data_IF_038228264915
#
_entry.id   IF_038228264915
#
_cell.length_a   1.000
_cell.length_b   1.000
_cell.length_c   1.000
_cell.angle_alpha   90.00
_cell.angle_beta   90.00
_cell.angle_gamma   90.00
#
_symmetry.space_group_name_H-M   'P 1'
#
loop_
_entity.id
_entity.type
_entity.pdbx_description
1 polymer ?
#
# COMPACT_ATOMS: atom_id res chain seq x y z
N UNK A 1 -20.66 -9.39 11.78
CA UNK A 1 -20.57 -9.28 13.60
C UNK A 1 -19.07 -9.23 13.63
N UNK A 2 -18.37 -8.50 13.35
CA UNK A 2 -16.71 -8.07 13.52
C UNK A 2 -16.51 -8.13 14.76
N UNK A 3 -15.59 -8.90 15.49
CA UNK A 3 -14.97 -9.22 16.91
C UNK A 3 -13.66 -8.31 16.01
N UNK A 4 -13.19 -7.02 16.90
CA UNK A 4 -12.20 -6.46 16.56
C UNK A 4 -11.42 -6.39 18.00
N UNK A 5 -11.00 -7.50 18.75
CA UNK A 5 -9.72 -7.00 19.76
C UNK A 5 -8.82 -6.15 19.35
N UNK A 6 -9.15 -5.17 19.98
CA UNK A 6 -7.73 -3.74 20.19
C UNK A 6 -6.63 -4.71 20.14
N UNK A 7 -5.40 -4.68 19.55
CA UNK A 7 -4.07 -5.46 19.35
C UNK A 7 -3.39 -4.94 20.93
N UNK A 8 -3.02 -5.28 21.86
CA UNK A 8 -2.86 -4.95 23.27
C UNK A 8 -1.34 -5.25 23.04
N UNK A 9 -0.79 -5.77 22.12
CA UNK A 9 0.87 -5.83 22.15
C UNK A 9 1.52 -5.15 22.20
N UNK A 10 1.16 -3.91 22.27
CA UNK A 10 2.53 -2.83 22.17
C UNK A 10 3.63 -2.66 20.98
N UNK A 11 3.30 -3.57 19.94
CA UNK A 11 4.27 -3.57 19.19
C UNK A 11 4.21 -2.33 17.83
N UNK A 12 5.19 -2.06 17.21
CA UNK A 12 5.63 -1.10 16.18
C UNK A 12 4.51 -1.53 14.56
N UNK A 13 3.26 -1.01 14.38
CA UNK A 13 3.07 -0.18 13.22
C UNK A 13 3.19 0.02 11.66
N UNK A 14 2.87 -0.79 10.55
CA UNK A 14 3.13 0.25 9.19
C UNK A 14 1.71 0.41 8.67
N UNK A 15 1.65 1.90 8.45
CA UNK A 15 0.70 2.62 7.38
C UNK A 15 0.92 2.08 6.54
N UNK A 16 0.04 1.32 5.66
CA UNK A 16 -0.06 1.03 4.10
C UNK A 16 -1.17 1.64 3.35
N UNK A 17 -0.63 2.36 1.81
CA UNK A 17 -1.59 2.78 1.11
C UNK A 17 -1.31 2.79 0.01
N UNK A 18 -2.52 1.53 -0.77
CA UNK A 18 -2.66 1.52 -2.17
C UNK A 18 -3.32 2.61 -3.01
N UNK A 19 -3.22 2.95 -3.93
CA UNK A 19 -3.65 4.57 -4.67
C UNK A 19 -3.65 3.93 -5.92
N UNK A 20 -5.39 3.70 -5.98
CA UNK A 20 -5.56 3.69 -7.55
C UNK A 20 -6.42 4.57 -8.14
N UNK A 21 -6.39 4.13 -9.51
CA UNK A 21 -7.21 5.33 -10.11
C UNK A 21 -8.69 6.03 -9.90
N UNK A 22 -8.88 4.71 -9.38
CA UNK A 22 -10.94 5.03 -9.01
C UNK A 22 -10.64 4.78 -7.77
N UNK A 23 -9.98 3.87 -6.76
CA UNK A 23 -9.99 4.00 -5.11
C UNK A 23 -8.33 3.99 -4.44
N UNK A 24 -8.73 4.50 -3.24
CA UNK A 24 -7.82 4.23 -2.38
C UNK A 24 -7.90 3.51 -1.61
N UNK A 25 -7.21 1.99 -1.15
CA UNK A 25 -6.84 1.63 0.22
C UNK A 25 -6.17 1.66 1.05
N UNK A 26 -6.29 2.08 2.16
CA UNK A 26 -5.66 2.50 3.96
C UNK A 26 -5.88 1.05 4.36
N UNK A 27 -4.53 0.62 5.63
CA UNK A 27 -4.40 -0.34 5.68
C UNK A 27 -3.32 -0.37 6.91
N UNK A 28 -3.23 -0.88 8.02
CA UNK A 28 -2.53 -0.90 8.80
C UNK A 28 -2.52 -2.36 9.11
N UNK A 29 -1.06 -2.79 9.50
CA UNK A 29 -0.10 -4.07 9.60
C UNK A 29 1.02 -4.16 10.81
N UNK A 30 0.46 -5.03 11.77
CA UNK A 30 1.04 -5.34 12.73
C UNK A 30 2.26 -6.83 12.52
N UNK A 31 3.26 -7.15 12.60
CA UNK A 31 3.48 -8.33 12.37
C UNK A 31 3.13 -9.28 11.20
N UNK A 32 2.95 -8.68 10.08
CA UNK A 32 2.49 -9.60 8.88
C UNK A 32 0.64 -9.65 8.89
N UNK A 33 -0.06 -9.14 9.52
CA UNK A 33 -1.11 -9.06 10.65
C UNK A 33 -2.04 -8.11 10.08
N UNK A 34 -3.05 -7.73 8.90
CA UNK A 34 -3.79 -6.58 8.60
C UNK A 34 -4.70 -6.61 9.94
N UNK A 35 -4.17 -5.15 10.41
CA UNK A 35 -5.00 -4.91 11.85
C UNK A 35 -6.24 -4.20 11.27
N UNK A 36 -6.49 -3.45 9.88
CA UNK A 36 -7.71 -3.25 9.04
C UNK A 36 -7.35 -3.14 7.47
N UNK A 37 -8.63 -2.84 7.10
CA UNK A 37 -8.37 -2.30 5.48
C UNK A 37 -9.61 -1.87 4.97
N UNK A 38 -9.35 -0.21 4.39
CA UNK A 38 -10.31 0.30 4.37
C UNK A 38 -10.75 0.49 2.81
N UNK A 39 -11.22 0.64 2.07
CA UNK A 39 -11.36 1.55 0.64
C UNK A 39 -12.36 3.01 0.66
N UNK A 40 -11.43 3.72 0.06
CA UNK A 40 -11.86 5.35 -0.02
C UNK A 40 -11.84 5.42 -1.62
N UNK A 41 -12.90 6.83 -2.10
CA UNK A 41 -13.19 6.92 -3.17
C UNK A 41 -11.38 7.93 -3.29
N UNK A 42 -10.94 7.91 -4.99
CA UNK A 42 -9.54 8.32 -5.00
C UNK A 42 -10.43 9.64 -6.05
N UNK A 43 -10.12 10.81 -5.24
CA UNK A 43 -10.50 11.89 -5.62
C UNK A 43 -9.21 12.95 -5.61
N UNK A 44 -9.30 13.59 -7.36
CA UNK A 44 -8.23 13.91 -8.04
C UNK A 44 -8.17 16.24 -6.90
N UNK A 45 -9.11 15.93 -6.51
CA UNK A 45 -9.26 17.58 -6.49
C UNK A 45 -9.45 17.47 -5.08
N UNK A 46 -9.24 16.69 -3.95
CA UNK A 46 -9.06 17.24 -2.48
C UNK A 46 -7.18 17.30 -2.17
N UNK A 47 -7.33 18.45 -1.31
CA UNK A 47 -6.50 18.72 -0.72
C UNK A 47 -5.44 17.68 0.15
N UNK A 48 -4.27 18.09 0.91
CA UNK A 48 -3.61 17.33 1.56
C UNK A 48 -4.30 17.54 2.93
N UNK A 49 -5.18 18.74 3.38
CA UNK A 49 -5.65 18.40 4.64
C UNK A 49 -6.81 17.76 4.74
N UNK A 50 -7.53 17.58 3.74
CA UNK A 50 -8.87 16.79 3.44
C UNK A 50 -8.50 15.32 3.63
N UNK A 51 -7.79 14.59 2.84
CA UNK A 51 -6.62 13.25 2.75
C UNK A 51 -6.56 13.38 4.33
N UNK A 52 -5.77 14.18 5.03
CA UNK A 52 -5.25 14.61 6.43
C UNK A 52 -6.43 13.72 7.20
N UNK A 53 -7.35 14.44 7.11
CA UNK A 53 -8.97 14.43 7.87
C UNK A 53 -9.28 13.21 7.92
N UNK A 54 -9.49 12.52 6.33
CA UNK A 54 -9.92 11.17 6.19
C UNK A 54 -9.33 10.36 6.95
N UNK A 55 -7.61 10.23 6.51
CA UNK A 55 -6.86 9.15 7.13
C UNK A 55 -7.17 8.97 8.69
N UNK A 56 -6.83 10.25 9.45
CA UNK A 56 -6.95 10.47 10.67
C UNK A 56 -8.64 9.41 10.78
N UNK A 57 -9.20 10.12 10.36
CA UNK A 57 -10.87 9.41 10.58
C UNK A 57 -11.00 8.47 11.00
N UNK A 58 -10.02 7.51 9.49
CA UNK A 58 -10.18 6.09 9.58
C UNK A 58 -9.27 5.46 10.75
N UNK A 59 -8.17 6.46 10.86
CA UNK A 59 -7.50 5.37 12.04
C UNK A 59 -7.98 5.50 13.51
N UNK A 60 -9.12 6.57 13.61
CA UNK A 60 -9.85 7.05 15.12
C UNK A 60 -10.96 5.72 15.09
N UNK A 61 -11.59 5.20 13.69
CA UNK A 61 -12.57 4.40 13.76
C UNK A 61 -12.33 3.05 14.32
N UNK A 62 -10.89 2.78 13.77
CA UNK A 62 -10.29 1.79 14.12
C UNK A 62 -9.23 1.49 15.64
N UNK A 63 -9.18 2.68 16.40
CA UNK A 63 -8.79 3.05 17.41
C UNK A 63 -7.57 2.78 17.08
N UNK A 64 -6.50 3.07 16.12
CA UNK A 64 -5.58 2.72 15.96
C UNK A 64 -4.53 3.80 16.48
N UNK A 65 -3.83 3.93 17.35
CA UNK A 65 -2.71 4.72 18.37
C UNK A 65 -2.09 5.28 17.32
N UNK A 66 -1.36 6.68 16.63
CA UNK A 66 -0.82 7.00 15.51
C UNK A 66 0.76 6.91 16.21
N UNK A 67 0.58 6.95 16.96
CA UNK A 67 2.00 7.17 17.94
C UNK A 67 2.50 5.79 17.61
N UNK A 68 2.14 4.56 17.45
CA UNK A 68 2.63 3.32 17.65
C UNK A 68 2.87 3.36 15.80
N UNK A 69 2.41 4.19 15.16
CA UNK A 69 2.67 3.83 12.89
C UNK A 69 4.56 4.58 12.87
N UNK A 70 5.26 3.76 12.79
CA UNK A 70 6.70 3.95 12.64
C UNK A 70 7.08 3.68 11.21
N UNK A 71 6.34 3.17 10.39
CA UNK A 71 6.60 3.46 8.95
C UNK A 71 5.46 3.24 8.47
N UNK A 72 5.66 4.10 7.06
CA UNK A 72 4.44 4.33 6.37
C UNK A 72 5.16 3.88 4.86
N UNK A 73 3.95 3.04 3.99
CA UNK A 73 4.34 2.82 2.93
C UNK A 73 3.06 3.16 1.84
N UNK A 74 3.73 3.73 0.51
CA UNK A 74 2.77 4.92 -0.42
C UNK A 74 2.67 3.42 -1.47
N UNK A 75 2.00 2.61 -2.66
CA UNK A 75 1.70 2.19 -3.75
C UNK A 75 1.31 3.53 -4.30
N UNK A 76 1.13 3.49 -5.29
CA UNK A 76 0.18 4.70 -6.52
C UNK A 76 0.59 4.24 -7.80
N UNK A 77 -0.85 4.42 -8.84
CA UNK A 77 -0.67 4.95 -9.87
C UNK A 77 -1.54 6.00 -10.44
N UNK A 78 -1.48 7.25 -9.57
CA UNK A 78 -2.17 8.46 -9.84
C UNK A 78 -0.77 9.01 -9.12
N UNK A 79 0.36 9.69 -10.62
CA UNK A 79 1.53 11.15 -9.72
C UNK A 79 1.24 12.02 -9.30
N UNK A 80 -0.22 12.48 -9.95
CA UNK A 80 -0.55 13.78 -9.06
C UNK A 80 -0.85 13.67 -7.75
N UNK A 81 -1.39 12.97 -7.86
CA UNK A 81 -1.70 12.73 -5.87
C UNK A 81 -0.49 12.31 -4.88
N UNK A 82 0.42 11.70 -5.47
CA UNK A 82 1.60 10.95 -4.54
C UNK A 82 2.10 12.17 -3.62
N UNK A 83 2.43 13.06 -4.17
CA UNK A 83 3.39 14.33 -3.07
C UNK A 83 2.07 14.70 -2.15
N UNK A 84 0.86 14.84 -2.65
CA UNK A 84 -0.58 15.30 -1.35
C UNK A 84 -0.62 14.14 -0.84
N UNK A 85 -0.38 12.87 -0.89
CA UNK A 85 -0.86 12.05 0.15
C UNK A 85 0.25 11.95 0.58
N UNK A 86 1.48 11.78 0.33
CA UNK A 86 3.12 11.80 1.40
C UNK A 86 3.13 13.07 2.24
N UNK A 87 2.36 13.96 2.43
CA UNK A 87 2.35 15.48 2.76
C UNK A 87 0.70 15.13 3.81
N UNK A 88 -0.06 14.20 3.30
CA UNK A 88 -1.38 14.09 4.50
C UNK A 88 -0.93 13.07 5.28
N UNK A 89 -0.44 11.86 5.39
CA UNK A 89 0.41 11.00 5.89
C UNK A 89 1.32 10.83 6.78
N UNK A 90 2.39 12.45 6.45
CA UNK A 90 3.57 12.95 7.03
C UNK A 90 3.01 13.52 8.47
N UNK A 91 1.36 14.71 7.97
CA UNK A 91 1.22 15.47 8.53
C UNK A 91 0.46 14.54 9.73
N UNK A 92 0.07 13.70 9.86
CA UNK A 92 -0.83 12.60 10.94
C UNK A 92 0.10 11.66 11.69
N UNK A 93 0.53 10.95 10.79
CA UNK A 93 1.90 10.23 11.76
C UNK A 93 2.85 10.38 12.22
N UNK A 94 3.53 12.01 11.64
CA UNK A 94 4.89 12.21 11.62
C UNK A 94 6.16 11.55 11.57
N UNK A 95 5.66 10.24 10.15
CA UNK A 95 6.49 9.58 10.01
C UNK A 95 6.66 9.42 8.35
N UNK A 96 7.80 10.01 7.48
CA UNK A 96 7.92 10.36 5.99
C UNK A 96 7.63 9.01 5.39
N UNK A 97 6.38 9.06 4.77
CA UNK A 97 6.13 7.95 3.81
C UNK A 97 7.01 7.23 2.39
N UNK A 98 7.45 6.06 2.69
CA UNK A 98 8.53 5.32 1.33
C UNK A 98 7.44 5.36 1.05
N UNK A 99 7.56 5.75 -1.02
CA UNK A 99 6.84 5.35 -2.06
C UNK A 99 7.60 4.34 -2.91
N UNK A 100 6.59 3.72 -3.32
CA UNK A 100 6.88 2.19 -3.96
C UNK A 100 7.21 2.96 -5.61
N UNK A 101 8.39 2.66 -5.91
CA UNK A 101 8.86 3.06 -7.73
C UNK A 101 10.24 2.47 -7.81
N UNK A 102 10.72 3.56 -8.68
CA UNK A 102 11.98 3.09 -9.19
C UNK A 102 13.36 3.58 -8.54
N UNK A 103 13.90 2.59 -8.19
CA UNK A 103 15.14 2.28 -6.79
C UNK A 103 14.84 2.06 -5.69
N UNK A 104 13.23 1.55 -5.70
CA UNK A 104 13.43 1.49 -4.40
C UNK A 104 14.07 -0.08 -4.39
N UNK A 105 14.60 -1.19 -3.37
CA UNK A 105 14.60 -2.44 -3.45
C UNK A 105 13.51 -3.46 -2.69
N UNK A 106 13.14 -3.71 -3.84
CA UNK A 106 11.91 -4.20 -3.17
C UNK A 106 12.06 -6.03 -3.23
N UNK A 107 13.45 -6.40 -4.10
CA UNK A 107 13.87 -7.83 -4.12
C UNK A 107 12.69 -8.57 -5.62
N UNK A 108 12.12 -7.88 -5.89
CA UNK A 108 11.59 -8.33 -6.88
C UNK A 108 12.84 -8.27 -7.90
N UNK A 109 13.15 -8.91 -8.91
CA UNK A 109 13.68 -9.07 -10.31
C UNK A 109 12.85 -8.86 -11.32
N UNK A 110 13.01 -7.98 -12.05
CA UNK A 110 11.78 -7.34 -12.95
C UNK A 110 12.90 -7.46 -14.47
N UNK A 111 12.20 -8.73 -15.23
CA UNK A 111 12.85 -9.40 -16.33
C UNK A 111 12.37 -8.65 -17.55
N UNK A 112 11.98 -7.24 -18.14
CA UNK A 112 11.10 -6.14 -18.75
C UNK A 112 12.05 -5.91 -19.79
N UNK A 113 11.69 -5.89 -20.93
CA UNK A 113 12.46 -4.19 -21.74
C UNK A 113 12.62 -2.92 -21.18
N UNK A 114 11.55 -2.85 -20.70
CA UNK A 114 11.36 -1.47 -19.61
C UNK A 114 11.08 -1.74 -17.87
N UNK A 115 11.58 -2.27 -17.42
CA UNK A 115 11.61 -2.51 -16.05
C UNK A 115 10.72 -0.67 -15.16
N UNK A 116 11.24 -0.12 -15.52
CA UNK A 116 10.98 1.34 -15.02
C UNK A 116 9.26 1.66 -15.37
N UNK A 117 8.63 1.05 -16.64
CA UNK A 117 6.84 1.06 -16.52
C UNK A 117 6.31 0.38 -16.05
N UNK A 118 6.65 -0.64 -14.99
CA UNK A 118 6.08 -1.48 -14.20
C UNK A 118 5.23 -0.53 -13.42
N UNK A 119 4.37 -0.58 -13.45
CA UNK A 119 2.97 0.24 -12.53
C UNK A 119 3.63 -0.65 -10.80
N UNK A 120 3.63 0.55 -9.71
CA UNK A 120 3.69 -0.06 -8.51
C UNK A 120 2.66 -0.71 -7.65
N UNK A 121 1.65 -0.94 -8.23
CA UNK A 121 0.67 -1.95 -7.99
C UNK A 121 1.22 -3.56 -8.44
N UNK A 122 1.40 -3.75 -9.35
CA UNK A 122 2.04 -4.63 -10.21
C UNK A 122 3.37 -5.18 -9.55
N UNK A 123 4.08 -4.65 -9.22
CA UNK A 123 5.40 -4.94 -8.75
C UNK A 123 5.08 -4.85 -6.52
N UNK A 124 3.85 -4.72 -5.79
CA UNK A 124 3.62 -4.51 -4.93
C UNK A 124 2.50 -6.10 -4.55
N UNK A 125 1.80 -6.53 -5.86
CA UNK A 125 1.43 -8.06 -5.89
C UNK A 125 2.27 -9.04 -6.10
N UNK A 126 3.17 -8.97 -7.24
CA UNK A 126 4.31 -9.65 -7.49
C UNK A 126 4.79 -9.77 -5.89
N UNK A 127 5.04 -9.11 -5.60
CA UNK A 127 6.15 -9.22 -4.02
C UNK A 127 5.44 -10.13 -2.85
N UNK A 128 4.13 -9.91 -2.77
CA UNK A 128 2.98 -10.16 -1.98
C UNK A 128 2.44 -12.12 -2.20
N UNK A 129 2.61 -11.76 -3.87
CA UNK A 129 2.47 -13.22 -4.14
C UNK A 129 3.47 -14.24 -3.86
N UNK A 130 4.76 -13.59 -4.23
CA UNK A 130 5.86 -14.59 -3.76
C UNK A 130 5.99 -14.91 -2.37
N UNK A 131 5.85 -14.10 -1.22
CA UNK A 131 5.95 -14.03 -0.08
C UNK A 131 4.91 -14.97 0.76
N UNK A 132 3.46 -15.50 -0.01
CA UNK A 132 2.67 -15.42 0.65
C UNK A 132 2.58 -17.14 -0.14
N UNK A 133 2.85 -17.24 -1.54
CA UNK A 133 2.33 -18.69 -2.31
C UNK A 133 3.49 -18.89 -3.13
N UNK A 134 5.09 -18.42 -2.52
CA UNK A 134 6.06 -18.58 -3.65
C UNK A 134 5.99 -18.73 -5.01
N UNK A 135 6.66 -19.47 -5.35
CA UNK A 135 7.18 -19.66 -7.16
C UNK A 135 7.27 -20.46 -7.74
N UNK A 136 6.93 -21.22 -9.04
CA UNK A 136 6.00 -19.89 -9.71
C UNK A 136 5.02 -19.28 -9.50
N UNK A 137 3.91 -18.21 -9.66
CA UNK A 137 3.19 -17.31 -9.71
C UNK A 137 2.38 -17.04 -11.15
N UNK A 138 1.29 -17.17 -11.21
CA UNK A 138 0.51 -16.24 -11.92
C UNK A 138 -0.48 -15.22 -10.89
N UNK A 139 -0.69 -14.34 -11.48
CA UNK A 139 -1.35 -13.17 -10.49
C UNK A 139 -2.10 -12.57 -11.62
N UNK A 140 -3.38 -12.56 -10.88
CA UNK A 140 -4.34 -11.91 -12.00
C UNK A 140 -4.76 -10.79 -10.73
N UNK A 141 -4.75 -9.62 -11.41
CA UNK A 141 -5.38 -8.34 -10.48
C UNK A 141 -6.58 -8.28 -11.49
N UNK A 142 -8.37 -7.54 -10.74
CA UNK A 142 -9.27 -7.75 -11.89
C UNK A 142 -10.12 -5.88 -10.87
N UNK A 143 -9.33 -5.12 -11.19
CA UNK A 143 -9.26 -3.97 -11.04
C UNK A 143 -10.08 -2.54 -12.06
N UNK A 144 -10.11 -1.45 -12.35
CA UNK A 144 -10.47 -0.76 -13.43
C UNK A 144 -10.12 -1.23 -14.47
N UNK A 145 -8.94 -1.58 -14.99
CA UNK A 145 -8.42 -2.79 -15.86
C UNK A 145 -8.40 -4.21 -15.50
N UNK A 146 -8.12 -5.22 -15.87
CA UNK A 146 -8.03 -6.40 -15.88
C UNK A 146 -6.09 -6.64 -16.03
N UNK A 147 -5.12 -6.97 -15.15
CA UNK A 147 -3.96 -6.92 -15.50
C UNK A 147 -3.55 -8.91 -14.97
N UNK A 148 -2.51 -9.44 -16.15
CA UNK A 148 -1.90 -11.13 -15.46
C UNK A 148 -0.58 -10.40 -15.85
N UNK A 149 0.12 -10.92 -14.46
CA UNK A 149 1.75 -10.76 -14.28
C UNK A 149 1.83 -12.36 -13.95
N UNK A 150 3.25 -12.59 -14.27
CA UNK A 150 3.50 -14.02 -14.25
C UNK A 150 5.19 -13.69 -13.63
N UNK A 151 5.03 -14.61 -12.33
CA UNK A 151 6.77 -14.83 -11.85
C UNK A 151 6.90 -16.39 -12.19
N UNK A 152 8.20 -16.01 -12.60
CA UNK A 152 8.67 -17.44 -12.60
C UNK A 152 9.16 -18.16 -11.63
N UNK A 153 9.67 -19.89 -11.78
CA UNK A 153 10.29 -20.54 -10.99
C UNK A 153 11.41 -19.69 -10.19
N UNK A 154 12.17 -18.90 -10.50
CA UNK A 154 13.39 -18.65 -10.19
C UNK A 154 12.88 -17.23 -9.20
N UNK A 155 11.81 -16.40 -9.29
CA UNK A 155 11.30 -15.48 -8.63
C UNK A 155 11.35 -14.64 -9.40
N UNK A 156 11.43 -14.31 -10.72
CA UNK A 156 11.58 -13.25 -11.60
C UNK A 156 10.08 -12.79 -12.54
N UNK A 157 9.85 -11.52 -12.50
CA UNK A 157 8.72 -11.14 -12.71
C UNK A 157 9.33 -10.66 -14.01
N UNK A 158 7.98 -11.28 -15.09
CA UNK A 158 8.38 -11.26 -16.47
C UNK A 158 6.91 -10.24 -16.78
#
# INVERSE_FOLDING_TARGET
MISKSADKTGKDMVLAIDMGNTNIVIGCVNNDKVIFEERLSTDRNKTELEYAVIFKTVLELYRIDVSRIKGTIISSVVPQLVNIIKMAVEKITHVAPMVVGPGIKTGLNIHMDEPRRVGADLVVDAVAAINEYGTPAIIIDVGTATTMSVVDISGNYQ
#
